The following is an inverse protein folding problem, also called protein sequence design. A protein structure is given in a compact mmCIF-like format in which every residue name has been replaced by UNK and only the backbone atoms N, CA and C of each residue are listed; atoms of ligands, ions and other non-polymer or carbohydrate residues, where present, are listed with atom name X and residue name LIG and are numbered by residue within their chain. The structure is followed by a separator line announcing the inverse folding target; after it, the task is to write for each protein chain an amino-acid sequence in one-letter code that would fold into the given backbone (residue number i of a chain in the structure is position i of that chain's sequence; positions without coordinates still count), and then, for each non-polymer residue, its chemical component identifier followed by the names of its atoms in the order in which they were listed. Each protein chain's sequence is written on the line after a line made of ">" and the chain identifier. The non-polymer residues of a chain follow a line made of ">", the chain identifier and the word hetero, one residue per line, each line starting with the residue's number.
data_IF_879387462847
#
_entry.id   IF_879387462847
#
_cell.length_a   1.000
_cell.length_b   1.000
_cell.length_c   1.000
_cell.angle_alpha   90.00
_cell.angle_beta   90.00
_cell.angle_gamma   90.00
#
_symmetry.space_group_name_H-M   'P 1'
#
loop_
_entity.id
_entity.type
_entity.pdbx_description
1 polymer ?
#
# COMPACT_ATOMS: atom_id res chain seq x y z
N UNK A 1 -27.82 -9.72 2.36
CA UNK A 1 -27.70 -9.62 0.94
C UNK A 1 -26.63 -8.42 0.50
N UNK A 2 -25.51 -9.21 1.34
CA UNK A 2 -24.09 -8.05 1.14
C UNK A 2 -23.64 -7.83 -0.04
N UNK A 3 -23.84 -8.82 -1.21
CA UNK A 3 -23.32 -8.34 -2.76
C UNK A 3 -24.28 -7.24 -3.49
N UNK A 4 -25.47 -7.18 -3.02
CA UNK A 4 -26.35 -6.27 -3.82
C UNK A 4 -26.30 -4.72 -3.07
N UNK A 5 -24.81 -4.53 -2.11
CA UNK A 5 -24.69 -3.41 -1.37
C UNK A 5 -23.97 -2.66 -2.16
N UNK A 6 -23.98 -1.32 -3.08
CA UNK A 6 -22.94 -1.11 -4.12
C UNK A 6 -21.56 -0.46 -3.32
N UNK A 7 -21.66 -0.02 -1.94
CA UNK A 7 -20.60 0.17 -1.10
C UNK A 7 -19.72 -0.70 -0.81
N UNK A 8 -20.21 -1.89 -0.82
CA UNK A 8 -19.64 -3.24 -0.75
C UNK A 8 -18.44 -3.29 -1.07
N UNK A 9 -18.96 -3.85 -2.56
CA UNK A 9 -18.00 -3.27 -4.06
C UNK A 9 -16.72 -2.32 -3.81
N UNK A 10 -16.94 -1.03 -3.85
CA UNK A 10 -16.11 -0.06 -3.05
C UNK A 10 -14.68 -0.42 -2.38
N UNK A 11 -15.67 -1.12 -1.29
CA UNK A 11 -15.15 -1.36 0.31
C UNK A 11 -14.02 -2.69 -0.49
N UNK A 12 -14.27 -3.70 -1.28
CA UNK A 12 -13.78 -4.42 -1.82
C UNK A 12 -12.62 -3.85 -2.58
N UNK A 13 -12.39 -3.30 -3.57
CA UNK A 13 -11.91 -2.15 -4.16
C UNK A 13 -10.71 -1.65 -3.16
N UNK A 14 -11.26 -1.17 -2.46
CA UNK A 14 -9.99 -0.15 -1.44
C UNK A 14 -9.25 -1.33 -0.31
N UNK A 15 -9.84 -2.63 -0.78
CA UNK A 15 -8.88 -3.66 0.66
C UNK A 15 -7.93 -4.17 -0.94
N UNK A 16 -8.46 -4.43 -1.75
CA UNK A 16 -7.58 -4.75 -3.05
C UNK A 16 -6.21 -3.74 -3.40
N UNK A 17 -6.82 -3.10 -3.34
CA UNK A 17 -5.89 -1.96 -3.62
C UNK A 17 -4.86 -1.27 -2.27
N UNK A 18 -4.92 -1.77 -0.96
CA UNK A 18 -4.63 -2.15 -0.15
C UNK A 18 -3.36 -3.00 0.23
N UNK A 19 -3.74 -3.76 -0.50
CA UNK A 19 -3.21 -4.87 -0.24
C UNK A 19 -1.90 -5.10 -1.33
N UNK A 20 -2.61 -4.60 -2.44
CA UNK A 20 -1.23 -4.13 -3.91
C UNK A 20 -0.48 -3.60 -3.02
N UNK A 21 -0.64 -2.12 -2.69
CA UNK A 21 0.08 -0.83 -2.32
C UNK A 21 1.23 -1.17 -1.06
N UNK A 22 0.74 -2.23 0.00
CA UNK A 22 1.71 -2.78 0.65
C UNK A 22 2.73 -3.94 -0.06
N UNK A 23 2.12 -4.70 -0.23
CA UNK A 23 3.11 -5.92 -0.86
C UNK A 23 4.00 -5.53 -1.90
N UNK A 24 3.12 -4.76 -2.54
CA UNK A 24 4.14 -4.65 -4.23
C UNK A 24 5.49 -3.72 -3.46
N UNK A 25 5.72 -2.41 -2.93
CA UNK A 25 6.53 -1.91 -2.30
C UNK A 25 7.33 -3.07 -1.13
N UNK A 26 7.01 -3.79 -0.50
CA UNK A 26 7.77 -4.64 0.45
C UNK A 26 8.08 -5.89 0.24
N UNK A 27 7.32 -6.92 -1.39
CA UNK A 27 8.57 -7.41 -1.83
C UNK A 27 9.25 -6.63 -2.77
N UNK A 28 9.55 -6.37 -3.78
CA UNK A 28 9.97 -5.45 -4.13
C UNK A 28 11.86 -4.86 -4.30
N UNK A 29 10.85 -4.10 -2.50
CA UNK A 29 11.81 -3.23 -2.14
C UNK A 29 13.74 -3.15 -1.89
N UNK A 30 13.58 -4.50 -1.81
CA UNK A 30 14.97 -5.32 -1.78
C UNK A 30 15.88 -5.59 -3.28
N UNK A 31 15.33 -6.16 -3.92
CA UNK A 31 15.37 -5.98 -5.57
C UNK A 31 15.48 -4.32 -6.36
N UNK A 32 14.82 -3.82 -6.03
CA UNK A 32 14.70 -2.03 -6.29
C UNK A 32 15.91 -1.69 -6.05
N UNK A 33 15.87 -1.71 -4.85
CA UNK A 33 17.64 -0.94 -3.79
C UNK A 33 18.74 -1.59 -4.14
N UNK A 34 18.73 -3.12 -4.99
CA UNK A 34 19.79 -3.78 -5.75
C UNK A 34 19.68 -3.08 -7.08
N UNK A 35 18.84 -2.77 -7.77
CA UNK A 35 18.81 -2.95 -9.47
C UNK A 35 18.55 -1.73 -9.75
N UNK A 36 18.03 -0.87 -8.59
CA UNK A 36 18.14 0.38 -8.97
C UNK A 36 18.97 1.91 -8.54
N UNK A 37 18.71 0.93 -7.18
CA UNK A 37 19.98 2.25 -6.39
C UNK A 37 21.36 1.57 -6.40
N UNK A 38 21.88 0.42 -6.75
CA UNK A 38 22.74 -0.08 -6.77
C UNK A 38 23.78 -0.42 -5.44
N UNK A 39 22.84 -0.88 -4.59
CA UNK A 39 23.02 -1.32 -3.55
C UNK A 39 23.41 -2.66 -3.37
N UNK A 40 24.41 -2.89 -2.25
CA UNK A 40 24.56 -4.48 -2.07
C UNK A 40 23.37 -5.00 -1.42
N UNK A 41 22.97 -6.45 -1.83
CA UNK A 41 21.94 -7.33 -1.25
C UNK A 41 21.83 -7.32 0.66
N UNK A 42 22.82 -7.26 1.12
CA UNK A 42 22.54 -7.40 2.59
C UNK A 42 22.35 -6.16 3.01
N UNK A 43 22.57 -4.81 2.26
CA UNK A 43 21.86 -3.34 2.49
C UNK A 43 20.78 -3.24 2.29
N UNK A 44 20.51 -3.82 0.83
CA UNK A 44 19.11 -3.65 0.58
C UNK A 44 18.30 -4.58 0.95
N UNK A 45 18.54 -5.55 1.62
CA UNK A 45 17.42 -6.19 2.60
C UNK A 45 17.16 -5.66 4.04
N UNK A 46 17.99 -5.16 4.68
CA UNK A 46 18.04 -4.05 5.45
C UNK A 46 17.29 -2.50 5.20
N UNK A 47 17.47 -1.99 4.54
CA UNK A 47 17.11 -0.79 4.23
C UNK A 47 16.06 -0.88 3.30
N UNK A 48 15.83 -1.26 2.74
CA UNK A 48 14.45 -1.98 1.78
C UNK A 48 13.72 -2.34 2.84
N UNK A 49 12.86 -3.81 2.67
CA UNK A 49 11.83 -4.36 3.44
C UNK A 49 11.96 -4.33 5.14
N UNK A 50 13.52 -4.47 5.91
CA UNK A 50 13.35 -4.34 7.17
C UNK A 50 12.54 -2.80 7.52
N UNK A 51 13.02 -1.90 6.91
CA UNK A 51 12.66 -0.55 7.36
C UNK A 51 11.57 0.04 7.22
N UNK A 52 11.35 -0.66 6.42
CA UNK A 52 9.49 -0.58 5.82
C UNK A 52 8.37 -1.46 6.97
N UNK A 53 9.19 -2.19 7.22
CA UNK A 53 8.53 -3.07 8.46
C UNK A 53 8.57 -2.24 9.50
N UNK A 54 9.17 -1.43 9.75
CA UNK A 54 9.78 -0.80 11.26
C UNK A 54 8.99 0.32 11.00
N UNK A 55 8.56 1.22 10.01
CA UNK A 55 7.80 2.25 10.07
C UNK A 55 6.31 2.30 9.83
N UNK A 56 6.47 1.11 9.18
CA UNK A 56 4.61 0.44 9.39
C UNK A 56 4.39 0.40 10.58
N UNK A 57 5.07 -0.84 11.52
CA UNK A 57 4.77 -0.82 12.79
C UNK A 57 4.58 0.41 13.45
N UNK A 58 5.69 1.38 13.00
CA UNK A 58 5.68 2.68 13.66
C UNK A 58 4.01 3.24 13.43
N UNK A 59 4.19 3.52 12.14
CA UNK A 59 2.26 4.31 12.08
C UNK A 59 1.24 3.41 12.59
N UNK A 60 1.26 1.82 12.46
CA UNK A 60 0.12 1.02 13.77
C UNK A 60 0.20 1.82 14.82
N UNK A 61 1.26 1.28 15.70
CA UNK A 61 1.20 2.07 16.70
C UNK A 61 1.19 3.71 17.18
N UNK A 62 1.15 4.83 16.74
CA UNK A 62 0.62 5.74 16.64
C UNK A 62 -0.48 6.10 16.49
N UNK A 63 -1.25 5.31 15.28
CA UNK A 63 -2.92 5.24 15.16
C UNK A 63 -3.13 4.20 16.18
N UNK A 64 -3.03 3.16 16.74
CA UNK A 64 -3.12 2.84 17.94
C UNK A 64 -3.67 3.17 19.38
N UNK A 65 -2.79 4.33 19.51
CA UNK A 65 -2.37 5.23 20.37
C UNK A 65 -3.12 6.72 20.30
N UNK A 66 -3.55 7.30 19.02
CA UNK A 66 -3.63 8.65 19.08
C UNK A 66 -5.59 8.11 17.84
N UNK A 67 -5.59 7.31 17.46
CA UNK A 67 -6.70 6.80 16.39
C UNK A 67 -8.00 7.63 17.20
N UNK A 68 -8.19 7.39 18.36
CA UNK A 68 -9.47 7.94 18.05
C UNK A 68 -9.65 9.42 18.64
N UNK A 69 -8.45 9.82 18.15
CA UNK A 69 -8.70 11.96 18.52
C UNK A 69 -8.31 12.16 16.87
N UNK A 70 -8.84 11.17 15.92
CA UNK A 70 -7.98 11.59 14.35
C UNK A 70 -9.38 11.17 13.57
N UNK A 71 -9.96 12.03 12.61
CA UNK A 71 -10.53 11.24 11.35
C UNK A 71 -10.01 10.58 10.81
N UNK A 72 -10.33 9.87 10.96
CA UNK A 72 -10.20 8.36 10.02
C UNK A 72 -9.94 8.45 8.61
N UNK A 73 -10.99 9.25 8.23
CA UNK A 73 -11.15 9.20 6.53
C UNK A 73 -10.24 10.12 6.23
N UNK A 74 -9.91 11.65 6.70
CA UNK A 74 -8.94 12.32 6.78
C UNK A 74 -7.30 11.86 6.92
N UNK A 75 -7.20 11.18 7.27
CA UNK A 75 -5.62 10.20 8.23
C UNK A 75 -5.47 9.28 6.72
N UNK A 76 -6.83 8.34 6.47
CA UNK A 76 -6.63 7.49 5.66
C UNK A 76 -6.40 8.14 3.79
N UNK A 77 -7.00 9.09 3.40
CA UNK A 77 -6.61 10.23 2.50
C UNK A 77 -5.46 10.62 2.29
N UNK A 78 -4.53 11.13 3.92
CA UNK A 78 -3.77 11.10 3.71
C UNK A 78 -2.29 10.73 3.60
N UNK A 79 -2.87 9.29 4.17
CA UNK A 79 -2.02 8.21 3.42
C UNK A 79 -1.92 7.67 2.31
N UNK A 80 -3.00 7.42 2.01
CA UNK A 80 -3.09 7.27 0.48
C UNK A 80 -2.31 7.85 -0.33
N UNK A 81 -1.87 9.38 -0.26
CA UNK A 81 -1.53 10.63 -1.05
C UNK A 81 0.26 10.64 -0.59
N UNK A 82 0.31 10.24 0.64
CA UNK A 82 2.12 9.70 1.06
C UNK A 82 2.58 8.29 0.40
N UNK A 83 1.59 7.73 0.53
CA UNK A 83 2.09 6.57 -0.69
C UNK A 83 2.38 6.95 -1.55
N UNK A 84 1.44 7.68 -2.35
CA UNK A 84 1.82 7.47 -3.93
C UNK A 84 3.08 8.65 -4.19
N UNK A 85 3.23 9.50 -3.43
CA UNK A 85 4.31 10.57 -3.24
C UNK A 85 5.80 9.32 -3.04
N UNK A 86 5.72 8.47 -2.07
CA UNK A 86 6.61 7.82 -1.68
C UNK A 86 6.78 6.59 -2.95
N UNK A 87 5.98 6.31 -3.83
CA UNK A 87 6.36 5.62 -5.03
C UNK A 87 6.61 6.38 -6.27
N UNK A 88 6.26 7.51 -6.44
CA UNK A 88 6.39 8.46 -7.32
C UNK A 88 7.91 8.95 -7.26
N UNK A 89 8.02 9.14 -5.84
CA UNK A 89 9.84 9.12 -5.04
C UNK A 89 10.67 8.64 -5.47
N UNK A 90 10.66 6.91 -5.13
CA UNK A 90 10.79 5.57 -5.47
C UNK A 90 11.37 5.87 -6.83
N UNK A 91 10.30 5.13 -7.96
CA UNK A 91 10.54 5.67 -9.38
C UNK A 91 11.14 6.44 -9.91
N UNK A 92 10.54 8.04 -9.50
CA UNK A 92 11.70 8.56 -10.36
C UNK A 92 12.82 9.26 -9.73
N UNK A 93 13.09 9.47 -8.41
CA UNK A 93 14.45 9.88 -8.26
C UNK A 93 15.81 9.34 -9.08
N UNK A 94 16.74 10.22 -9.03
CA UNK A 94 17.93 9.49 -9.65
C UNK A 94 19.30 9.43 -8.55
N UNK A 95 18.55 9.89 -7.49
CA UNK A 95 19.06 9.77 -6.24
C UNK A 95 19.23 8.80 -5.22
N UNK A 96 19.72 7.36 -5.06
CA UNK A 96 19.38 6.48 -4.71
C UNK A 96 18.88 6.04 -3.12
N UNK A 97 19.30 7.54 -2.37
CA UNK A 97 18.88 7.52 -0.93
C UNK A 97 17.53 8.04 -0.74
N UNK A 98 16.98 9.07 -1.95
CA UNK A 98 15.94 9.64 -1.90
C UNK A 98 15.29 9.06 -2.18
N UNK A 99 15.17 7.47 -3.51
CA UNK A 99 14.34 6.41 -3.97
C UNK A 99 14.73 5.51 -2.55
N UNK A 100 15.33 5.46 -1.56
CA UNK A 100 15.25 4.34 -0.72
C UNK A 100 13.96 4.81 1.03
N UNK A 101 14.57 6.16 0.72
CA UNK A 101 13.66 6.85 1.69
C UNK A 101 12.10 7.06 1.11
N UNK A 102 12.03 7.12 -0.04
CA UNK A 102 10.66 6.94 -0.73
C UNK A 102 10.08 5.29 0.66
N UNK A 103 10.50 4.43 -0.71
CA UNK A 103 10.21 2.97 -0.01
C UNK A 103 10.45 2.73 1.57
N UNK A 104 10.91 3.79 2.32
CA UNK A 104 10.92 3.13 4.00
C UNK A 104 9.76 4.06 4.35
N UNK A 105 9.37 5.42 3.81
CA UNK A 105 8.15 5.93 4.23
C UNK A 105 6.77 5.58 3.92
N UNK A 106 7.18 4.76 2.93
CA UNK A 106 5.89 3.90 2.27
C UNK A 106 5.20 2.91 3.14
N UNK A 107 6.34 2.41 3.97
CA UNK A 107 5.62 1.20 4.76
C UNK A 107 4.72 2.22 5.94
N UNK A 108 5.51 3.61 6.38
CA UNK A 108 4.70 4.26 7.39
C UNK A 108 3.06 4.59 6.67
N UNK A 109 3.05 4.90 5.11
CA UNK A 109 2.27 5.38 4.68
C UNK A 109 0.94 4.35 4.70
N UNK A 110 1.74 3.00 4.54
CA UNK A 110 0.83 1.95 4.32
C UNK A 110 -0.50 1.26 5.72
N UNK A 111 0.27 1.49 6.71
CA UNK A 111 0.45 0.72 7.70
C UNK A 111 -1.17 0.69 8.05
N UNK A 112 -1.89 1.56 8.29
CA UNK A 112 -3.14 2.38 8.50
C UNK A 112 -4.24 2.05 7.43
N UNK A 113 -3.68 1.56 6.28
CA UNK A 113 -4.50 1.32 4.96
C UNK A 113 -5.12 0.11 5.12
N UNK A 114 -5.12 -1.08 5.81
CA UNK A 114 -5.76 -2.40 5.80
C UNK A 114 -6.61 -2.31 6.81
N UNK A 115 -5.75 -1.91 8.44
CA UNK A 115 -7.19 -1.47 9.63
C UNK A 115 -8.14 -0.67 9.38
N UNK A 116 -7.38 0.09 8.69
CA UNK A 116 -8.39 1.88 8.55
C UNK A 116 -9.75 1.49 7.25
N UNK A 117 -9.20 0.65 5.99
CA UNK A 117 -10.31 0.04 5.49
C UNK A 117 -11.37 -0.86 6.30
N UNK A 118 -11.09 -1.49 6.88
CA UNK A 118 -12.13 -2.32 7.47
C UNK A 118 -12.58 -1.79 8.45
N UNK A 119 -12.03 -0.69 9.24
CA UNK A 119 -12.64 -0.18 10.01
C UNK A 119 -13.85 1.42 9.69
N UNK A 120 -13.24 1.78 8.12
CA UNK A 120 -14.20 2.60 7.58
C UNK A 120 -15.89 1.94 7.35
N UNK A 121 -15.36 0.39 6.45
CA UNK A 121 -16.57 -0.61 6.56
C UNK A 121 -17.14 -1.11 7.18
N UNK A 122 -16.89 -1.06 8.31
CA UNK A 122 -17.67 -1.20 9.45
C UNK A 122 -18.73 -0.51 9.93
N UNK A 123 -18.05 0.67 9.69
CA UNK A 123 -19.11 1.82 10.26
C UNK A 123 -20.08 2.36 9.80
N UNK A 124 -19.87 1.75 7.72
CA UNK A 124 -20.99 2.36 6.87
C UNK A 124 -21.70 1.11 6.54
N UNK A 125 -21.17 -0.23 6.94
CA UNK A 125 -21.91 -1.40 6.65
C UNK A 125 -21.74 -2.32 8.15
N UNK A 126 -23.20 -1.53 9.31
CA UNK A 126 -23.07 -2.25 10.29
C UNK A 126 -23.77 -3.81 10.29
N UNK A 127 -24.10 -4.48 9.36
CA UNK A 127 -24.77 -5.32 8.85
C UNK A 127 -24.08 -5.93 7.85
N UNK A 128 -22.78 -6.14 7.90
CA UNK A 128 -21.79 -7.15 6.72
C UNK A 128 -21.64 -8.24 7.61
N UNK A 129 -21.51 -8.47 9.34
CA UNK A 129 -21.05 -9.68 10.35
C UNK A 129 -19.44 -9.92 9.91
N UNK A 130 -19.76 -11.07 9.99
CA UNK A 130 -18.25 -12.06 9.96
C UNK A 130 -18.22 -12.07 8.66
N UNK A 131 -18.99 -12.20 7.79
CA UNK A 131 -18.64 -13.00 6.22
C UNK A 131 -18.18 -11.53 5.41
N UNK A 132 -18.86 -10.09 5.82
CA UNK A 132 -17.64 -9.00 5.72
C UNK A 132 -16.58 -8.98 5.62
N UNK A 133 -15.87 -9.16 6.86
CA UNK A 133 -14.53 -9.14 7.15
C UNK A 133 -13.34 -10.32 6.26
N UNK A 134 -14.16 -11.63 6.43
CA UNK A 134 -13.52 -12.61 5.85
C UNK A 134 -13.46 -12.17 4.20
N UNK A 135 -14.48 -11.80 3.43
CA UNK A 135 -14.64 -11.04 1.83
C UNK A 135 -13.55 -9.60 1.85
N UNK A 136 -13.70 -8.63 2.93
CA UNK A 136 -12.58 -8.28 3.02
C UNK A 136 -11.50 -8.53 3.27
N UNK A 137 -10.93 -9.21 3.77
CA UNK A 137 -9.48 -10.02 3.79
C UNK A 137 -9.02 -10.48 3.52
N UNK A 138 -10.08 -11.27 2.30
CA UNK A 138 -9.76 -11.93 1.08
C UNK A 138 -9.12 -11.06 -0.25
N UNK A 139 -9.79 -9.86 -0.13
CA UNK A 139 -9.60 -9.01 -1.19
C UNK A 139 -8.94 -8.34 -0.99
N UNK A 140 -7.93 -7.82 0.19
CA UNK A 140 -7.20 -7.40 0.79
C UNK A 140 -6.10 -8.66 0.10
N UNK A 141 -5.74 -9.66 0.32
CA UNK A 141 -4.95 -11.09 -0.03
C UNK A 141 -4.62 -10.98 -1.65
N UNK A 142 -5.81 -11.10 -2.21
CA UNK A 142 -5.60 -10.78 -3.53
C UNK A 142 -4.91 -9.80 -3.97
N UNK A 143 -5.47 -8.61 -3.72
CA UNK A 143 -4.73 -7.64 -3.73
C UNK A 143 -2.98 -7.57 -4.00
N UNK A 144 -2.57 -7.93 -2.44
CA UNK A 144 -0.94 -8.29 -1.98
C UNK A 144 -0.43 -9.53 -3.30
N UNK A 145 -1.16 -10.25 -3.71
CA UNK A 145 -0.94 -11.44 -4.81
C UNK A 145 -0.67 -10.63 -5.96
N UNK A 146 -1.85 -10.07 -6.62
CA UNK A 146 -1.82 -9.15 -7.87
C UNK A 146 -0.84 -8.10 -7.86
N UNK A 147 -0.75 -7.15 -7.03
CA UNK A 147 0.23 -6.08 -6.98
C UNK A 147 1.67 -6.74 -7.23
N UNK A 148 2.23 -7.36 -6.72
CA UNK A 148 3.96 -7.48 -6.84
C UNK A 148 3.92 -8.46 -8.30
N UNK A 149 2.99 -8.97 -8.69
CA UNK A 149 2.79 -9.67 -9.87
C UNK A 149 2.59 -8.85 -11.33
N UNK A 150 1.94 -7.53 -11.41
CA UNK A 150 2.00 -6.49 -11.85
C UNK A 150 2.84 -5.89 -11.90
N UNK A 151 3.56 -5.39 -10.94
CA UNK A 151 4.87 -4.72 -10.68
C UNK A 151 6.10 -5.10 -12.15
N UNK A 152 5.68 -6.96 -11.16
CA UNK A 152 6.98 -7.48 -11.68
C UNK A 152 6.89 -7.76 -12.87
N UNK A 153 5.85 -8.13 -13.64
CA UNK A 153 5.21 -7.94 -15.39
C UNK A 153 5.89 -6.85 -16.15
N UNK A 154 5.61 -5.89 -15.38
CA UNK A 154 5.97 -4.24 -16.22
C UNK A 154 7.39 -4.62 -16.46
N UNK A 155 7.68 -4.39 -14.79
CA UNK A 155 9.26 -4.38 -14.69
C UNK A 155 10.25 -5.44 -15.89
N UNK A 156 9.93 -6.91 -16.41
CA UNK A 156 10.27 -7.75 -17.25
C UNK A 156 10.18 -7.09 -18.49
N UNK A 157 8.82 -6.63 -19.00
CA UNK A 157 8.53 -5.67 -20.19
C UNK A 157 9.17 -4.89 -20.61
N UNK A 158 9.42 -4.24 -19.61
CA UNK A 158 9.79 -2.64 -19.78
C UNK A 158 11.80 -3.25 -19.59
N UNK A 159 12.14 -4.13 -20.07
CA UNK A 159 13.86 -4.35 -20.21
C UNK A 159 14.55 -4.28 -18.74
N UNK A 160 13.43 -5.33 -17.48
CA UNK A 160 14.02 -5.23 -16.63
C UNK A 160 13.96 -3.89 -15.81
N UNK A 161 13.67 -2.98 -16.02
CA UNK A 161 13.58 -1.74 -15.51
C UNK A 161 12.36 -1.66 -14.40
N UNK A 162 13.33 -1.83 -13.21
CA UNK A 162 12.40 -1.95 -11.45
C UNK A 162 11.72 -0.49 -11.17
N UNK A 163 12.39 0.92 -11.94
CA UNK A 163 11.81 2.00 -11.46
C UNK A 163 10.63 1.83 -12.54
N UNK A 164 10.13 1.58 -13.98
CA UNK A 164 9.15 1.81 -14.51
C UNK A 164 8.12 0.58 -13.73
N UNK A 165 8.65 -0.48 -13.48
CA UNK A 165 7.67 -1.68 -12.57
C UNK A 165 6.88 -0.69 -11.26
N UNK A 166 7.97 -0.14 -10.63
CA UNK A 166 7.56 0.96 -9.28
C UNK A 166 6.58 1.85 -9.90
N UNK A 167 6.90 2.54 -10.92
CA UNK A 167 5.90 3.76 -11.42
C UNK A 167 4.94 3.38 -11.57
N UNK A 168 4.21 1.85 -12.06
CA UNK A 168 3.58 1.53 -12.31
C UNK A 168 2.44 1.33 -11.38
N UNK A 169 3.27 0.67 -10.21
CA UNK A 169 2.76 0.57 -8.90
C UNK A 169 1.86 1.56 -8.19
N UNK A 170 1.96 3.14 -8.79
CA UNK A 170 1.51 4.24 -8.10
C UNK A 170 -0.44 4.09 -8.56
N UNK A 171 -0.72 3.33 -9.30
CA UNK A 171 -1.99 3.10 -9.50
C UNK A 171 -2.86 2.66 -8.99
N UNK A 172 -2.13 1.48 -7.74
CA UNK A 172 -2.79 0.90 -6.38
C UNK A 172 -3.00 1.80 -5.44
N UNK A 173 -2.41 3.04 -5.08
CA UNK A 173 -2.61 4.16 -3.96
C UNK A 173 -3.29 4.85 -4.36
N UNK A 174 -3.28 5.47 -6.33
CA UNK A 174 -4.17 6.33 -6.68
C UNK A 174 -5.65 5.97 -6.63
N UNK A 175 -6.01 4.61 -7.06
CA UNK A 175 -7.08 3.89 -7.37
C UNK A 175 -7.61 3.95 -5.68
N UNK A 176 -7.03 3.73 -4.30
CA UNK A 176 -7.26 3.63 -2.88
C UNK A 176 -8.08 4.97 -3.00
N UNK A 177 -7.45 5.97 -2.91
CA UNK A 177 -7.19 7.46 -3.08
C UNK A 177 -8.43 8.12 -3.29
N UNK A 178 -9.27 7.79 -4.94
CA UNK A 178 -10.21 8.31 -5.64
C UNK A 178 -11.38 7.10 -4.98
N UNK A 179 -11.23 6.08 -4.79
CA UNK A 179 -12.08 5.04 -3.95
C UNK A 179 -12.62 5.57 -2.51
N UNK A 180 -11.59 6.31 -1.44
CA UNK A 180 -11.66 7.17 -0.61
C UNK A 180 -12.71 8.35 -0.68
N UNK A 181 -12.07 8.87 -1.39
CA UNK A 181 -13.45 10.36 -1.65
C UNK A 181 -14.75 10.18 -2.04
N UNK A 182 -14.72 8.59 -3.01
CA UNK A 182 -16.12 8.61 -3.47
C UNK A 182 -17.24 8.14 -2.24
N UNK A 183 -16.83 7.29 -1.47
CA UNK A 183 -16.76 6.85 -0.10
C UNK A 183 -17.76 8.04 1.31
#
# INVERSE_FOLDING_TARGET
>A
DLLRVPLFWLAILLMVCAGASELSMAQWASAFAESALGLTKSVGDIAGPCMFAVTMGISRTLYGKYGEKLDLMKFMIGSALLCLICYITASLSGIPVIGLLGCIMCGFSVGIMWPGSISICSGKIPTGGTAMFALLAMAGDLGGALGPAIVGNITQRAGDDMQKGMLAGCAFPLILMISLLLL
#
